data_IF_063497217167
#
_entry.id   IF_063497217167
#
_cell.length_a   1.000
_cell.length_b   1.000
_cell.length_c   1.000
_cell.angle_alpha   90.00
_cell.angle_beta   90.00
_cell.angle_gamma   90.00
#
_symmetry.space_group_name_H-M   'P 1'
#
loop_
_entity.id
_entity.type
_entity.pdbx_description
1 polymer ?
#
# COMPACT_ATOMS: atom_id res chain seq x y z
N UNK A 1 -4.13 0.14 -30.09
CA UNK A 1 -5.30 0.43 -31.61
C UNK A 1 -5.25 1.94 -31.02
N UNK A 2 -4.99 2.62 -32.76
CA UNK A 2 -5.35 4.41 -31.98
C UNK A 2 -7.11 4.37 -32.58
N UNK A 3 -7.59 5.26 -31.88
CA UNK A 3 -9.42 5.31 -32.16
C UNK A 3 -9.07 6.84 -32.14
N UNK A 4 -9.82 7.01 -33.73
CA UNK A 4 -9.94 7.96 -34.74
C UNK A 4 -11.15 9.40 -34.00
N UNK A 5 -12.05 8.41 -33.36
CA UNK A 5 -13.30 8.58 -32.64
C UNK A 5 -12.66 9.55 -31.01
N UNK A 6 -12.25 8.82 -30.40
CA UNK A 6 -11.30 9.54 -29.53
C UNK A 6 -9.96 10.39 -29.79
N UNK A 7 -9.22 10.40 -30.94
CA UNK A 7 -8.12 10.79 -31.65
C UNK A 7 -6.97 10.45 -30.32
N UNK A 8 -6.79 9.07 -30.23
CA UNK A 8 -5.64 8.81 -29.02
C UNK A 8 -5.88 7.17 -29.16
N UNK A 9 -4.73 6.95 -28.03
CA UNK A 9 -4.90 5.61 -28.21
C UNK A 9 -5.10 4.79 -26.95
N UNK A 10 -6.75 4.49 -26.77
CA UNK A 10 -7.19 4.07 -25.60
C UNK A 10 -6.89 2.61 -25.34
N UNK A 11 -5.91 1.92 -25.35
CA UNK A 11 -5.55 0.47 -25.21
C UNK A 11 -4.37 0.21 -25.88
N UNK A 12 -3.21 -0.29 -25.31
CA UNK A 12 -2.09 -1.15 -25.66
C UNK A 12 -2.27 -2.48 -25.48
N UNK A 13 -2.18 -3.36 -26.13
CA UNK A 13 -1.94 -4.86 -26.16
C UNK A 13 -0.83 -5.69 -26.06
N UNK A 14 -0.57 -6.88 -25.05
CA UNK A 14 0.56 -7.67 -25.16
C UNK A 14 0.80 -8.52 -26.13
N UNK A 15 -0.18 -8.78 -26.65
CA UNK A 15 -0.93 -10.13 -27.95
C UNK A 15 1.04 -9.80 -29.42
N UNK A 16 1.55 -10.48 -29.74
CA UNK A 16 2.76 -10.01 -30.63
C UNK A 16 2.15 -11.36 -31.88
N UNK A 17 1.59 -10.87 -32.68
CA UNK A 17 1.42 -11.69 -34.27
C UNK A 17 2.89 -11.48 -34.72
N UNK A 18 2.99 -12.38 -35.57
CA UNK A 18 4.13 -12.41 -36.56
C UNK A 18 3.06 -11.55 -37.89
N UNK A 19 1.80 -12.15 -37.99
CA UNK A 19 0.90 -10.83 -39.11
C UNK A 19 -0.44 -10.85 -38.71
N UNK A 20 -0.84 -9.54 -39.05
CA UNK A 20 -2.13 -8.66 -39.10
C UNK A 20 -2.79 -8.96 -40.76
N UNK A 21 -3.59 -9.41 -40.59
CA UNK A 21 -5.09 -9.29 -41.98
C UNK A 21 -6.60 -8.82 -41.80
N UNK A 22 -6.53 -7.47 -42.29
CA UNK A 22 -7.82 -7.65 -42.66
C UNK A 22 -8.85 -8.78 -43.56
N UNK A 23 -10.06 -8.96 -43.43
CA UNK A 23 -10.27 -9.57 -44.45
C UNK A 23 -11.80 -10.17 -44.14
N UNK A 24 -12.92 -9.62 -45.08
CA UNK A 24 -14.45 -9.90 -44.76
C UNK A 24 -14.68 -9.23 -44.02
N UNK A 25 -14.84 -8.15 -43.34
CA UNK A 25 -14.57 -7.12 -42.25
C UNK A 25 -14.36 -8.14 -40.93
N UNK A 26 -13.51 -9.17 -40.78
CA UNK A 26 -12.86 -9.64 -39.74
C UNK A 26 -11.49 -9.39 -40.06
N UNK A 27 -10.38 -8.94 -38.64
CA UNK A 27 -9.28 -9.17 -37.89
C UNK A 27 -8.74 -10.55 -37.91
N UNK A 28 -8.00 -10.98 -38.52
CA UNK A 28 -7.12 -11.91 -38.51
C UNK A 28 -5.51 -11.69 -38.23
N UNK A 29 -4.97 -12.75 -37.28
CA UNK A 29 -3.51 -12.76 -37.06
C UNK A 29 -3.16 -14.20 -37.18
N UNK A 30 -1.63 -14.27 -37.71
CA UNK A 30 -1.01 -15.47 -37.43
C UNK A 30 -0.12 -15.62 -36.33
N UNK A 31 -0.11 -16.48 -36.13
CA UNK A 31 1.27 -16.92 -34.83
C UNK A 31 1.40 -18.28 -34.89
N UNK A 32 2.53 -18.44 -35.03
CA UNK A 32 3.05 -20.03 -34.94
C UNK A 32 2.54 -21.01 -35.54
N UNK A 33 2.28 -20.41 -36.49
CA UNK A 33 1.75 -21.40 -38.04
C UNK A 33 0.34 -21.51 -37.91
N UNK A 34 -0.63 -21.10 -36.72
CA UNK A 34 -2.03 -20.63 -36.56
C UNK A 34 -2.77 -19.70 -37.24
N UNK A 35 -3.85 -19.88 -37.17
CA UNK A 35 -4.79 -18.50 -37.78
C UNK A 35 -5.61 -18.19 -36.66
N UNK A 36 -5.48 -17.12 -36.35
CA UNK A 36 -7.02 -16.70 -35.41
C UNK A 36 -7.83 -15.56 -35.98
N UNK A 37 -9.22 -15.55 -35.99
CA UNK A 37 -10.34 -14.61 -35.81
C UNK A 37 -9.86 -13.81 -34.82
N UNK A 38 -10.15 -12.78 -34.61
CA UNK A 38 -10.54 -11.67 -33.24
C UNK A 38 -12.44 -11.53 -33.35
N UNK A 39 -12.54 -10.83 -32.33
CA UNK A 39 -13.82 -10.56 -31.73
C UNK A 39 -14.75 -11.81 -32.27
N UNK A 40 -14.82 -12.41 -31.84
CA UNK A 40 -15.66 -13.59 -32.49
C UNK A 40 -16.20 -14.64 -31.51
N UNK A 41 -15.83 -14.21 -30.41
CA UNK A 41 -16.22 -14.88 -28.89
C UNK A 41 -16.31 -13.49 -28.21
N UNK A 42 -16.97 -14.38 -26.83
CA UNK A 42 -17.23 -13.15 -25.68
C UNK A 42 -15.99 -13.22 -24.85
N UNK A 43 -15.21 -14.52 -24.64
CA UNK A 43 -14.23 -14.50 -23.96
C UNK A 43 -12.99 -13.17 -24.16
N UNK A 44 -13.22 -12.38 -23.10
CA UNK A 44 -11.92 -11.49 -22.67
C UNK A 44 -10.55 -11.76 -22.31
N UNK A 45 -9.73 -11.07 -22.35
CA UNK A 45 -8.34 -11.17 -21.95
C UNK A 45 -7.74 -12.34 -22.34
N UNK A 46 -8.32 -12.66 -23.44
CA UNK A 46 -7.62 -14.33 -23.94
C UNK A 46 -7.07 -14.31 -25.54
N UNK A 47 -6.01 -14.45 -26.01
CA UNK A 47 -5.03 -13.82 -27.18
C UNK A 47 -4.46 -15.47 -27.02
N UNK A 48 -4.77 -16.36 -28.23
CA UNK A 48 -3.79 -17.13 -28.44
C UNK A 48 -3.84 -18.02 -27.32
N UNK A 49 -4.91 -18.54 -26.76
CA UNK A 49 -5.36 -19.72 -25.46
C UNK A 49 -4.55 -19.59 -24.22
N UNK A 50 -3.60 -17.94 -24.35
CA UNK A 50 -3.09 -17.30 -23.29
C UNK A 50 -4.33 -16.19 -22.71
N UNK A 51 -3.91 -16.35 -21.57
CA UNK A 51 -5.32 -15.87 -20.06
C UNK A 51 -4.18 -14.39 -19.68
N UNK A 52 -4.69 -13.52 -20.33
CA UNK A 52 -3.85 -11.84 -20.18
C UNK A 52 -5.26 -11.16 -18.90
N UNK A 53 -3.95 -10.11 -18.96
CA UNK A 53 -4.08 -9.14 -17.48
C UNK A 53 -4.37 -7.88 -17.99
N UNK A 54 -5.51 -7.35 -17.67
CA UNK A 54 -6.18 -5.91 -18.02
C UNK A 54 -5.46 -4.98 -16.66
N UNK A 55 -4.88 -3.93 -17.19
CA UNK A 55 -4.02 -3.57 -16.30
C UNK A 55 -4.20 -1.59 -16.82
N UNK A 56 -4.41 -0.84 -15.28
CA UNK A 56 -4.57 0.46 -15.87
C UNK A 56 -3.92 0.94 -14.74
N UNK A 57 -2.67 1.97 -14.74
CA UNK A 57 -1.42 3.04 -14.21
C UNK A 57 -1.69 4.07 -14.73
N UNK A 58 -2.24 5.05 -13.25
CA UNK A 58 -2.16 6.62 -13.45
C UNK A 58 -1.28 6.63 -11.98
N UNK A 59 -1.54 8.44 -11.85
CA UNK A 59 -1.44 8.94 -10.74
C UNK A 59 -1.68 10.02 -10.15
N UNK A 60 -2.33 10.00 -8.89
CA UNK A 60 -2.89 11.23 -8.37
C UNK A 60 -2.11 11.96 -8.13
N UNK A 61 -2.37 13.39 -8.02
CA UNK A 61 -1.69 14.48 -7.88
C UNK A 61 -2.42 16.04 -8.13
N UNK A 62 -3.25 15.79 -6.91
CA UNK A 62 -3.77 16.97 -6.67
C UNK A 62 -3.45 18.23 -6.44
N UNK A 63 -4.15 19.52 -6.40
CA UNK A 63 -3.43 20.56 -6.20
C UNK A 63 -3.52 21.31 -4.68
N UNK A 64 -2.73 21.24 -4.14
CA UNK A 64 -1.19 22.48 -4.59
C UNK A 64 -0.36 20.76 -4.52
N UNK A 65 0.30 20.95 -5.72
CA UNK A 65 1.20 19.35 -6.13
C UNK A 65 2.72 19.86 -5.16
N UNK A 66 2.91 20.42 -4.13
CA UNK A 66 3.95 20.94 -3.59
C UNK A 66 3.77 20.14 -2.59
N UNK A 67 2.94 20.33 -1.79
CA UNK A 67 2.77 19.91 -0.65
C UNK A 67 2.52 18.28 -0.56
N UNK A 68 3.16 17.76 0.67
CA UNK A 68 2.88 16.33 0.97
C UNK A 68 1.59 16.18 1.47
N UNK A 69 0.67 14.95 1.19
CA UNK A 69 -0.57 14.77 0.78
C UNK A 69 -0.65 13.25 1.92
N UNK A 70 -1.97 12.75 2.38
CA UNK A 70 -2.39 11.69 2.63
C UNK A 70 -3.26 11.45 2.07
N UNK A 71 -2.78 10.45 1.15
CA UNK A 71 -3.96 9.36 0.43
C UNK A 71 -4.39 8.22 1.40
N UNK A 72 -5.73 8.03 1.87
CA UNK A 72 -5.93 7.47 2.57
C UNK A 72 -7.59 6.37 1.76
N UNK A 73 -7.56 6.41 0.41
CA UNK A 73 -8.46 5.76 0.07
C UNK A 73 -8.07 4.98 -1.41
N UNK A 74 -8.78 4.35 -2.15
CA UNK A 74 -8.93 4.20 -3.32
C UNK A 74 -10.39 3.46 -3.69
N UNK A 75 -10.77 4.27 -4.40
CA UNK A 75 -12.26 3.44 -5.13
C UNK A 75 -12.00 3.38 -6.28
N UNK A 76 -13.12 2.96 -6.91
CA UNK A 76 -13.17 2.93 -8.73
C UNK A 76 -14.52 2.53 -9.11
N UNK A 77 -15.62 3.04 -9.58
CA UNK A 77 -16.75 2.25 -10.06
C UNK A 77 -16.76 1.37 -11.41
N UNK A 78 -16.76 0.15 -11.17
CA UNK A 78 -16.62 -0.85 -12.18
C UNK A 78 -17.93 -1.65 -11.84
N UNK A 79 -18.04 -2.58 -13.28
CA UNK A 79 -19.20 -3.77 -13.19
C UNK A 79 -18.06 -4.73 -12.65
N UNK A 80 -16.90 -5.30 -11.98
CA UNK A 80 -16.29 -5.75 -11.63
C UNK A 80 -15.27 -5.49 -10.56
N UNK A 81 -14.51 -5.96 -9.67
CA UNK A 81 -13.38 -6.07 -8.71
C UNK A 81 -12.05 -5.98 -9.66
N UNK A 82 -11.41 -4.91 -8.83
CA UNK A 82 -10.04 -4.89 -9.46
C UNK A 82 -8.97 -5.24 -8.08
N UNK A 83 -7.89 -6.14 -8.66
CA UNK A 83 -6.78 -5.48 -7.71
C UNK A 83 -5.91 -4.40 -7.43
N UNK A 84 -5.36 -4.00 -6.74
CA UNK A 84 -4.39 -2.54 -6.95
C UNK A 84 -3.27 -3.51 -6.25
N UNK A 85 -2.69 -3.72 -7.54
CA UNK A 85 -0.72 -4.32 -7.51
C UNK A 85 0.01 -3.72 -7.13
N UNK A 86 0.02 -2.42 -7.17
CA UNK A 86 0.71 -1.31 -7.08
C UNK A 86 0.50 -0.03 -6.71
N UNK A 87 0.80 0.49 -5.15
CA UNK A 87 0.58 1.92 -4.56
C UNK A 87 1.92 2.18 -5.01
N UNK A 88 2.37 3.35 -5.41
CA UNK A 88 3.91 4.07 -5.25
C UNK A 88 3.65 5.58 -4.43
N UNK A 89 4.10 5.57 -3.80
CA UNK A 89 4.57 7.30 -3.62
C UNK A 89 5.78 7.83 -3.51
N UNK A 90 6.62 9.19 -3.44
CA UNK A 90 7.65 8.94 -3.18
C UNK A 90 8.14 8.87 -1.82
N UNK A 91 7.20 8.44 -1.10
CA UNK A 91 8.09 8.41 0.78
C UNK A 91 7.71 6.35 0.70
N UNK A 92 6.82 6.01 0.11
CA UNK A 92 6.16 4.51 0.28
C UNK A 92 5.22 3.43 -0.43
N UNK A 93 5.40 2.63 -0.23
CA UNK A 93 4.59 1.77 -1.00
C UNK A 93 3.49 0.36 -1.06
N UNK A 94 2.50 0.26 -1.60
CA UNK A 94 1.49 -0.76 -1.24
C UNK A 94 0.49 -1.35 -2.04
N UNK A 95 0.04 -2.81 -1.73
CA UNK A 95 -0.92 -3.14 -2.45
C UNK A 95 -2.15 -3.10 -1.64
N UNK A 96 -3.51 -3.79 -2.38
CA UNK A 96 -4.71 -3.77 -2.69
C UNK A 96 -5.37 -5.15 -3.11
N UNK A 97 -5.13 -5.91 -2.54
CA UNK A 97 -5.75 -7.79 -2.93
C UNK A 97 -7.53 -6.71 -3.35
N UNK A 98 -7.65 -7.78 -4.02
CA UNK A 98 -8.94 -7.79 -4.67
C UNK A 98 -10.18 -7.68 -3.72
N UNK A 99 -10.00 -8.67 -2.61
CA UNK A 99 -10.70 -9.13 -1.75
C UNK A 99 -10.93 -7.78 -0.60
N UNK A 100 -10.14 -6.92 -0.46
CA UNK A 100 -10.21 -5.84 0.17
C UNK A 100 -11.05 -4.87 -0.16
N UNK A 101 -11.40 -4.46 -1.68
CA UNK A 101 -12.73 -4.02 -2.08
C UNK A 101 -13.85 -4.42 -1.68
N UNK A 102 -14.89 -3.62 -1.28
CA UNK A 102 -15.68 -3.49 -0.95
C UNK A 102 -16.95 -2.84 -2.04
N UNK A 103 -17.65 -3.28 -2.21
CA UNK A 103 -18.70 -2.60 -2.78
C UNK A 103 -19.76 -1.92 -2.30
N UNK A 104 -20.09 -0.64 -2.39
CA UNK A 104 -20.98 0.29 -1.66
C UNK A 104 -21.40 1.16 -2.69
N UNK A 105 -23.15 1.28 -2.76
CA UNK A 105 -23.48 2.06 -3.92
C UNK A 105 -23.02 1.86 -5.46
N UNK A 106 -22.83 0.84 -6.04
CA UNK A 106 -21.82 1.31 -7.24
C UNK A 106 -20.11 1.07 -7.29
N UNK A 107 -19.92 1.75 -6.33
CA UNK A 107 -18.42 1.90 -6.25
C UNK A 107 -17.52 0.88 -5.21
N UNK A 108 -16.71 0.77 -5.73
CA UNK A 108 -15.70 -0.36 -5.30
C UNK A 108 -15.07 0.41 -4.11
N UNK A 109 -14.77 -0.28 -2.60
CA UNK A 109 -13.91 1.22 -2.23
C UNK A 109 -12.63 0.13 -1.00
N UNK A 110 -11.74 0.75 -0.68
CA UNK A 110 -10.67 -0.09 0.11
C UNK A 110 -9.81 1.51 0.37
N UNK A 111 -9.70 0.92 2.40
CA UNK A 111 -8.47 2.11 2.46
C UNK A 111 -6.94 1.35 2.28
N UNK A 112 -6.32 2.63 1.65
CA UNK A 112 -4.98 2.41 1.59
C UNK A 112 -4.10 1.67 2.54
N UNK A 113 -3.41 1.21 2.24
CA UNK A 113 -2.10 0.55 3.16
C UNK A 113 -0.83 0.01 2.64
N UNK A 114 0.17 1.01 3.05
CA UNK A 114 1.75 0.41 2.78
C UNK A 114 2.06 -0.88 3.44
N UNK A 115 2.89 -1.65 2.50
CA UNK A 115 3.31 -3.34 2.46
C UNK A 115 3.97 -2.80 4.28
N UNK A 116 3.60 -3.62 5.13
CA UNK A 116 4.69 -3.54 5.80
C UNK A 116 6.58 -3.91 5.70
N UNK A 117 7.07 -3.74 6.42
CA UNK A 117 8.73 -3.54 5.93
C UNK A 117 9.18 -2.28 5.39
N UNK A 118 8.96 -1.65 5.20
CA UNK A 118 9.55 -0.36 4.37
C UNK A 118 10.11 0.61 6.06
N UNK A 119 10.62 0.32 6.34
CA UNK A 119 11.61 0.24 8.05
C UNK A 119 11.96 2.20 7.72
N UNK A 120 11.03 3.26 6.52
CA UNK A 120 12.36 4.13 6.80
C UNK A 120 11.08 5.09 7.34
N UNK A 121 12.13 5.23 8.95
CA UNK A 121 11.53 6.20 10.58
C UNK A 121 11.24 7.39 9.69
N UNK A 122 11.80 8.30 8.79
CA UNK A 122 12.02 9.53 8.56
C UNK A 122 10.44 9.97 7.53
N UNK A 123 9.97 8.73 7.45
CA UNK A 123 8.74 8.47 6.86
C UNK A 123 7.11 8.13 7.87
N UNK A 124 7.72 8.02 8.42
CA UNK A 124 6.72 6.92 9.55
C UNK A 124 5.76 8.20 10.82
N UNK A 125 5.18 8.32 11.58
CA UNK A 125 4.91 8.68 12.32
C UNK A 125 5.77 8.02 14.11
N UNK A 126 7.02 8.33 13.93
CA UNK A 126 7.71 8.10 15.18
C UNK A 126 7.31 9.49 15.99
N UNK A 127 7.35 8.65 17.15
CA UNK A 127 7.25 9.74 17.99
C UNK A 127 8.04 8.97 19.23
N UNK A 128 8.40 10.00 19.98
CA UNK A 128 9.54 9.87 20.99
C UNK A 128 8.71 9.72 21.90
N UNK A 129 9.07 8.83 23.30
CA UNK A 129 8.75 8.14 24.38
C UNK A 129 9.58 9.07 25.37
N UNK A 130 10.88 9.09 25.00
CA UNK A 130 11.73 9.40 25.59
C UNK A 130 12.85 9.11 26.26
N UNK A 131 13.87 9.28 27.22
CA UNK A 131 15.17 8.45 27.76
C UNK A 131 14.68 7.58 28.66
N UNK A 132 15.18 5.78 28.49
CA UNK A 132 14.93 5.39 29.72
C UNK A 132 15.77 5.52 30.95
N UNK A 133 14.98 5.86 32.03
CA UNK A 133 15.63 6.15 33.55
C UNK A 133 16.19 4.93 34.07
N UNK A 134 15.40 3.55 34.23
CA UNK A 134 15.73 2.48 34.67
C UNK A 134 14.90 1.27 33.79
N UNK A 135 16.02 0.35 33.38
CA UNK A 135 15.32 -0.85 32.77
C UNK A 135 14.59 -1.45 34.40
N UNK A 136 13.55 -1.53 34.27
CA UNK A 136 13.17 -2.35 35.82
C UNK A 136 12.78 -3.90 35.76
N UNK A 137 12.86 -4.52 36.22
CA UNK A 137 12.67 -5.74 36.73
C UNK A 137 11.52 -6.45 35.82
N UNK A 138 11.75 -7.59 34.90
CA UNK A 138 11.12 -7.85 33.97
C UNK A 138 11.19 -9.27 33.25
N UNK A 139 10.49 -9.94 32.71
CA UNK A 139 10.61 -11.19 31.98
C UNK A 139 11.19 -10.28 30.42
N UNK A 140 11.95 -10.94 29.06
CA UNK A 140 12.48 -10.42 27.58
C UNK A 140 10.68 -10.87 27.13
N UNK A 141 9.84 -11.29 27.49
CA UNK A 141 8.18 -11.06 26.89
C UNK A 141 7.55 -9.73 27.75
N UNK A 142 8.19 -9.36 29.30
CA UNK A 142 7.55 -8.51 29.71
C UNK A 142 8.67 -7.45 30.30
N UNK A 143 9.74 -6.58 29.21
CA UNK A 143 10.48 -5.65 29.51
C UNK A 143 9.35 -4.34 30.65
N UNK A 144 9.34 -3.92 31.62
CA UNK A 144 9.10 -3.06 31.96
C UNK A 144 10.12 -1.34 31.93
N UNK A 145 9.69 -0.61 31.21
CA UNK A 145 10.44 0.58 31.47
C UNK A 145 10.07 1.55 31.28
N UNK A 146 10.77 2.21 32.69
CA UNK A 146 10.39 3.74 33.36
C UNK A 146 10.51 4.80 32.49
N UNK A 147 9.94 6.61 32.60
CA UNK A 147 10.25 6.58 31.68
C UNK A 147 9.96 8.21 32.55
N UNK A 148 10.51 9.44 32.27
CA UNK A 148 9.92 10.87 32.86
C UNK A 148 8.75 10.90 32.55
N UNK A 149 7.99 10.71 31.79
CA UNK A 149 6.52 10.80 31.02
C UNK A 149 6.11 10.23 30.04
N UNK A 150 4.54 10.04 30.35
CA UNK A 150 4.45 9.09 29.07
C UNK A 150 3.20 10.01 28.21
N UNK A 151 3.50 10.32 26.88
CA UNK A 151 2.33 11.32 26.10
C UNK A 151 0.95 10.21 25.94
N UNK A 152 -0.38 10.73 25.40
CA UNK A 152 -1.31 10.33 25.10
C UNK A 152 -1.89 9.35 23.78
N UNK A 153 -0.56 9.55 23.37
CA UNK A 153 -0.57 9.37 21.78
C UNK A 153 0.13 7.79 21.63
N UNK A 154 0.58 7.17 22.47
CA UNK A 154 1.03 5.77 22.89
C UNK A 154 0.09 4.17 23.00
N UNK A 155 0.44 3.32 22.50
CA UNK A 155 -1.03 2.88 22.13
C UNK A 155 0.36 1.20 22.39
N UNK A 156 -0.84 -0.17 22.71
CA UNK A 156 -0.22 -1.59 23.01
C UNK A 156 -0.32 -1.18 21.57
N UNK A 157 0.74 -2.89 21.27
CA UNK A 157 0.55 -3.26 19.73
C UNK A 157 1.67 -2.18 19.01
N UNK A 158 2.15 -1.14 19.58
CA UNK A 158 3.15 -0.07 18.50
C UNK A 158 4.34 -0.73 18.71
N UNK A 159 5.00 -1.01 17.51
CA UNK A 159 6.89 -1.30 17.65
C UNK A 159 7.40 -0.26 18.15
N UNK A 160 8.35 -0.66 18.90
CA UNK A 160 8.63 0.54 19.90
C UNK A 160 10.63 0.01 18.58
N UNK A 161 11.49 1.02 18.61
CA UNK A 161 12.62 1.30 18.16
C UNK A 161 14.05 2.51 19.58
N UNK A 162 14.90 1.64 19.88
CA UNK A 162 15.99 2.72 20.51
C UNK A 162 17.10 3.12 19.44
N UNK A 163 17.58 4.26 20.01
CA UNK A 163 18.54 5.17 19.43
C UNK A 163 19.69 4.82 20.02
N UNK A 164 20.68 4.64 19.53
CA UNK A 164 22.05 4.13 20.09
C UNK A 164 22.86 5.31 19.54
N UNK A 165 23.58 6.23 20.03
CA UNK A 165 24.26 7.48 19.63
C UNK A 165 24.69 7.63 18.44
N UNK A 166 23.73 8.43 17.67
CA UNK A 166 24.31 8.90 16.49
C UNK A 166 23.92 8.29 15.37
N UNK A 167 23.49 6.47 15.46
CA UNK A 167 22.88 5.44 14.54
C UNK A 167 21.43 4.96 14.51
N UNK A 168 21.72 4.48 13.22
CA UNK A 168 20.23 4.25 12.91
C UNK A 168 18.95 3.72 13.87
N UNK A 169 18.18 3.90 13.81
CA UNK A 169 17.07 3.13 14.96
C UNK A 169 16.98 2.13 14.79
N UNK A 170 17.39 1.12 16.06
CA UNK A 170 17.09 -0.64 16.05
C UNK A 170 16.13 -0.60 17.06
N UNK A 171 15.39 -1.67 16.21
CA UNK A 171 14.20 -2.57 17.24
C UNK A 171 14.53 -3.52 18.04
N UNK A 172 13.17 -2.89 18.94
CA UNK A 172 13.54 -2.67 20.24
C UNK A 172 12.63 -3.49 21.28
N UNK A 173 10.97 -3.80 20.35
CA UNK A 173 10.05 -5.06 21.00
C UNK A 173 8.67 -4.33 20.08
N UNK A 174 8.23 -4.77 20.91
CA UNK A 174 6.26 -4.16 20.79
C UNK A 174 5.73 -3.86 22.31
N UNK A 175 4.82 -2.69 22.26
CA UNK A 175 4.50 -2.62 23.04
C UNK A 175 3.25 -3.59 24.05
N UNK A 176 3.76 -4.35 24.95
CA UNK A 176 2.46 -4.91 25.46
C UNK A 176 1.88 -4.86 26.63
N UNK A 177 2.21 -3.61 27.02
CA UNK A 177 1.55 -2.86 28.31
C UNK A 177 1.97 -1.08 28.48
N UNK A 178 0.68 -0.33 28.98
CA UNK A 178 1.18 0.55 29.61
C UNK A 178 0.36 1.09 31.08
N UNK A 179 1.26 1.43 31.73
CA UNK A 179 0.86 1.99 33.15
C UNK A 179 1.22 3.84 33.13
N UNK A 180 0.05 4.53 32.82
CA UNK A 180 0.59 6.24 32.72
C UNK A 180 0.92 6.45 34.32
N UNK A 181 0.28 5.99 35.04
CA UNK A 181 0.48 6.45 36.51
C UNK A 181 2.03 6.26 37.26
N UNK A 182 2.78 4.85 37.10
CA UNK A 182 3.91 4.62 37.28
C UNK A 182 4.85 5.03 36.45
N UNK A 183 4.53 5.64 35.00
CA UNK A 183 5.72 5.77 33.85
C UNK A 183 6.02 4.89 33.57
N UNK A 184 5.40 3.68 33.17
CA UNK A 184 5.81 2.22 33.08
C UNK A 184 5.35 1.86 31.49
N UNK A 185 6.37 1.45 30.63
CA UNK A 185 5.93 1.08 28.95
C UNK A 185 6.70 -0.15 29.44
N UNK A 186 5.70 -1.36 29.12
CA UNK A 186 6.15 -2.95 29.14
C UNK A 186 6.13 -3.08 27.70
N UNK A 187 7.36 -3.75 27.37
CA UNK A 187 7.81 -4.22 26.10
C UNK A 187 7.79 -5.47 26.15
N UNK A 188 7.40 -6.69 24.88
CA UNK A 188 7.99 -7.50 24.50
C UNK A 188 9.15 -7.50 23.42
N UNK A 189 10.22 -8.18 23.90
CA UNK A 189 11.32 -8.12 22.95
C UNK A 189 12.06 -9.63 22.80
N UNK A 190 11.02 -10.53 22.66
CA UNK A 190 11.33 -11.39 22.55
C UNK A 190 11.86 -11.92 20.59
N UNK A 191 10.91 -11.28 19.75
CA UNK A 191 10.60 -10.80 18.44
C UNK A 191 12.34 -11.17 18.07
N UNK A 192 12.38 -12.10 16.31
CA UNK A 192 13.33 -11.54 15.93
C UNK A 192 14.51 -10.78 15.59
N UNK A 193 15.48 -10.30 15.50
CA UNK A 193 16.11 -9.18 15.63
C UNK A 193 15.68 -8.12 16.26
N UNK A 194 15.38 -8.06 17.66
CA UNK A 194 15.12 -7.18 18.57
C UNK A 194 16.14 -6.97 19.33
N UNK A 195 16.11 -5.55 19.87
CA UNK A 195 17.47 -5.70 20.48
C UNK A 195 16.83 -5.12 22.13
N UNK A 196 17.17 -5.85 23.41
CA UNK A 196 16.18 -4.96 24.26
C UNK A 196 17.23 -3.66 24.90
N UNK A 197 16.53 -3.05 25.25
CA UNK A 197 16.78 -1.88 25.66
C UNK A 197 17.45 -1.37 26.73
N UNK A 198 18.26 -0.89 27.09
CA UNK A 198 18.62 -0.56 28.03
C UNK A 198 18.79 0.89 29.10
N UNK A 199 18.96 1.42 29.91
CA UNK A 199 18.67 2.50 30.91
C UNK A 199 19.67 3.71 29.85
N UNK A 200 18.93 4.71 29.89
CA UNK A 200 19.75 5.99 28.95
C UNK A 200 19.96 5.90 27.68
N UNK A 201 18.86 5.22 26.56
CA UNK A 201 19.03 4.99 25.22
C UNK A 201 17.49 5.26 25.32
N UNK A 202 17.52 6.34 24.15
CA UNK A 202 16.42 7.05 23.53
C UNK A 202 15.22 5.83 23.04
N UNK A 203 14.49 5.76 23.62
CA UNK A 203 13.05 5.08 22.75
C UNK A 203 12.10 5.96 22.02
N UNK A 204 11.45 5.33 20.59
CA UNK A 204 10.36 6.04 20.25
C UNK A 204 9.65 4.45 19.64
N UNK A 205 8.20 5.21 19.38
CA UNK A 205 7.41 4.27 18.85
C UNK A 205 6.70 4.61 17.51
N UNK A 206 6.48 3.43 16.54
CA UNK A 206 5.78 4.03 15.85
C UNK A 206 4.62 3.07 16.17
N UNK A 207 3.21 3.61 16.09
CA UNK A 207 2.23 3.00 16.09
C UNK A 207 1.95 2.06 15.22
N UNK A 208 1.11 0.95 15.30
CA UNK A 208 0.75 0.09 14.13
C UNK A 208 0.18 0.73 13.40
N UNK A 209 0.34 1.08 12.04
CA UNK A 209 -0.23 1.26 11.16
C UNK A 209 -1.32 0.36 10.76
N UNK A 210 -1.58 -0.50 10.72
CA UNK A 210 -2.61 -1.32 10.35
C UNK A 210 -3.84 -1.21 11.37
N UNK A 211 -3.45 -0.59 12.96
CA UNK A 211 -4.88 -0.50 13.45
C UNK A 211 -4.87 1.29 13.61
N UNK A 212 -4.36 2.61 13.12
CA UNK A 212 -4.53 3.94 13.35
C UNK A 212 -4.80 4.67 12.44
N UNK A 213 -4.11 4.28 10.68
CA UNK A 213 -3.86 5.05 10.19
C UNK A 213 -3.50 4.64 8.42
N UNK A 214 -4.80 4.12 8.02
CA UNK A 214 -4.87 3.64 6.66
C UNK A 214 -4.43 4.98 6.01
N UNK A 215 -3.61 5.14 5.28
CA UNK A 215 -3.50 6.01 4.16
C UNK A 215 -1.60 6.00 3.99
N UNK A 216 -1.27 6.05 2.27
CA UNK A 216 0.13 6.77 2.37
C UNK A 216 -0.01 7.84 2.12
N UNK A 217 1.72 8.18 2.69
CA UNK A 217 2.25 10.06 2.26
C UNK A 217 2.92 9.71 0.95
N UNK A 218 2.80 11.11 0.62
CA UNK A 218 3.24 11.48 -0.81
C UNK A 218 3.31 12.50 -0.90
N UNK A 219 3.86 13.26 -2.48
CA UNK A 219 3.22 14.41 -3.08
C UNK A 219 2.19 13.57 -4.15
N UNK A 220 2.57 12.80 -4.90
CA UNK A 220 1.86 12.23 -5.62
C UNK A 220 1.32 10.70 -5.36
N UNK A 221 0.64 10.04 -5.79
CA UNK A 221 -0.44 8.63 -5.39
C UNK A 221 0.49 8.19 -6.92
N UNK A 222 0.89 7.37 -7.36
CA UNK A 222 0.71 6.31 -8.42
C UNK A 222 0.00 4.62 -8.08
N UNK A 223 -1.11 4.74 -8.64
CA UNK A 223 -1.47 3.44 -8.90
C UNK A 223 -1.62 2.32 -10.35
N UNK A 224 -1.77 1.35 -10.02
CA UNK A 224 -1.96 0.22 -10.82
C UNK A 224 -2.82 -0.93 -10.26
N UNK A 225 -3.86 -0.82 -11.02
CA UNK A 225 -5.32 -1.73 -10.87
C UNK A 225 -4.85 -2.58 -12.04
N UNK A 226 -4.76 -3.68 -11.63
CA UNK A 226 -5.29 -5.40 -12.68
C UNK A 226 -6.39 -6.21 -12.45
N UNK A 227 -6.81 -6.55 -13.73
CA UNK A 227 -7.87 -7.42 -13.74
C UNK A 227 -7.78 -8.58 -14.75
N UNK A 228 -8.17 -9.80 -14.31
CA UNK A 228 -7.97 -10.54 -14.99
C UNK A 228 -9.30 -11.77 -16.06
N UNK A 229 -10.20 -11.10 -15.25
CA UNK A 229 -11.45 -11.85 -15.62
C UNK A 229 -11.49 -11.98 -17.32
N UNK A 230 -12.35 -13.24 -17.58
CA UNK A 230 -12.60 -13.27 -19.32
C UNK A 230 -14.23 -13.03 -19.60
N UNK A 231 -15.13 -12.49 -18.13
CA UNK A 231 -16.05 -11.25 -19.01
C UNK A 231 -15.51 -10.29 -19.33
N UNK A 232 -16.52 -9.53 -19.89
CA UNK A 232 -16.52 -7.87 -19.63
C UNK A 232 -16.35 -7.33 -19.13
N UNK A 233 -15.54 -6.39 -18.57
CA UNK A 233 -15.16 -5.50 -17.29
C UNK A 233 -15.37 -4.10 -18.23
N UNK A 234 -15.98 -3.54 -17.36
CA UNK A 234 -15.84 -1.56 -17.70
C UNK A 234 -15.72 -1.23 -16.16
N UNK A 235 -14.47 0.14 -16.21
CA UNK A 235 -14.33 1.39 -15.62
C UNK A 235 -14.35 2.33 -15.89
N UNK A 236 -15.11 2.76 -15.24
CA UNK A 236 -15.79 4.52 -15.46
C UNK A 236 -15.05 5.29 -14.64
N UNK A 237 -14.50 5.28 -13.03
CA UNK A 237 -14.03 6.23 -12.49
C UNK A 237 -12.83 5.75 -11.72
N UNK A 238 -11.80 6.28 -10.84
CA UNK A 238 -11.26 5.90 -10.12
C UNK A 238 -10.70 6.94 -8.80
N UNK A 239 -11.13 6.97 -7.69
CA UNK A 239 -11.12 8.15 -6.61
C UNK A 239 -10.33 8.13 -5.68
N UNK A 240 -9.71 8.49 -5.16
CA UNK A 240 -9.12 8.72 -3.83
C UNK A 240 -9.63 9.65 -2.80
N UNK A 241 -9.94 9.27 -1.90
CA UNK A 241 -10.26 10.57 -0.70
C UNK A 241 -7.98 10.60 -0.32
N UNK A 242 -8.10 12.26 -0.73
CA UNK A 242 -7.24 12.92 -0.08
C UNK A 242 -7.18 14.12 0.71
N UNK A 243 -6.34 14.40 1.85
CA UNK A 243 -5.82 15.21 2.27
C UNK A 243 -4.62 15.96 2.88
N UNK A 244 -4.58 17.13 2.90
CA UNK A 244 -3.19 17.86 2.74
C UNK A 244 -2.53 16.75 4.56
N UNK A 245 -1.14 16.83 4.14
CA UNK A 245 -0.41 15.98 5.49
C UNK A 245 0.28 17.66 6.35
N UNK A 246 -0.25 17.11 7.39
CA UNK A 246 0.73 18.44 8.63
C UNK A 246 1.73 17.21 9.15
N UNK A 247 2.59 17.84 9.24
CA UNK A 247 3.88 17.01 10.17
C UNK A 247 3.50 17.00 11.57
#
# INVERSE_FOLDING_TARGET
>A
TYSESAQGWPSFYTFFPEFLKGMNAYLYSFKNGNMYSHNTNDTRNNYYDIQGISTITSAFNPRPTLDVKLFKTLSFESNAAWACTSLLTDLSQGSIAEIFFEQKEGEWFSYVRHNAGVTNFALRYANGLGTILTPTAGTPAALELSFSSIGDIVSIGATVYTLVDGGDPVLAGIIVGINKQQKIVIVDTTGVGVTAPVAGNFLMFVNNTLAESYGMRGYYMEFTLTNDDTTEVEMFSVGSSVMKSYP
#
